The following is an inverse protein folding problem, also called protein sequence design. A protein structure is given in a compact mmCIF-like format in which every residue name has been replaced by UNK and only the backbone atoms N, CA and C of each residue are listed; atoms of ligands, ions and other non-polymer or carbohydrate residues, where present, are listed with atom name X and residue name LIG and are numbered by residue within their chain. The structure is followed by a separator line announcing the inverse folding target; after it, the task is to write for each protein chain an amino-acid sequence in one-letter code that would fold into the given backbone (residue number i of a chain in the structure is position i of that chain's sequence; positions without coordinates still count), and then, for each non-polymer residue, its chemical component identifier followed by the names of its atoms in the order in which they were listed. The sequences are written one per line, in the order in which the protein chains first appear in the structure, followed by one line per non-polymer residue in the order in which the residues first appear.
data_IF_096130987528
#
_entry.id   IF_096130987528
#
_cell.length_a   1.000
_cell.length_b   1.000
_cell.length_c   1.000
_cell.angle_alpha   90.00
_cell.angle_beta   90.00
_cell.angle_gamma   90.00
#
_symmetry.space_group_name_H-M   'P 1'
#
loop_
_entity.id
_entity.type
_entity.pdbx_description
1 polymer ?
#
# COMPACT_ATOMS: atom_id res chain seq x y z
N UNK A 1 -23.72 -12.28 -3.02
CA UNK A 1 -23.37 -10.75 -2.02
C UNK A 1 -22.07 -10.88 -1.96
N UNK A 2 -21.47 -11.85 -2.57
CA UNK A 2 -19.94 -11.32 -2.43
C UNK A 2 -19.45 -10.62 -3.76
N UNK A 3 -19.81 -10.12 -4.68
CA UNK A 3 -19.34 -9.23 -6.05
C UNK A 3 -19.58 -7.63 -5.61
N UNK A 4 -20.46 -7.37 -4.39
CA UNK A 4 -20.35 -5.81 -4.01
C UNK A 4 -19.17 -5.42 -3.50
N UNK A 5 -18.69 -6.10 -2.38
CA UNK A 5 -17.64 -6.01 -1.58
C UNK A 5 -16.16 -6.20 -2.58
N UNK A 6 -16.35 -7.17 -3.39
CA UNK A 6 -15.02 -7.14 -4.16
C UNK A 6 -14.59 -6.35 -4.87
N UNK A 7 -15.63 -5.30 -5.12
CA UNK A 7 -15.56 -4.21 -6.40
C UNK A 7 -15.17 -2.46 -5.75
N UNK A 8 -15.19 -2.77 -4.17
CA UNK A 8 -14.62 -1.35 -3.66
C UNK A 8 -13.15 -1.84 -3.36
N UNK A 9 -12.31 -3.13 -3.21
CA UNK A 9 -10.95 -3.63 -2.73
C UNK A 9 -10.37 -3.72 -4.45
N UNK A 10 -9.05 -3.30 -4.33
CA UNK A 10 -7.89 -3.31 -4.93
C UNK A 10 -7.56 -5.10 -5.24
N UNK A 11 -7.27 -5.03 -6.30
CA UNK A 11 -6.30 -6.74 -6.68
C UNK A 11 -5.38 -7.02 -5.88
N UNK A 12 -4.85 -6.26 -5.22
CA UNK A 12 -3.74 -6.53 -4.34
C UNK A 12 -4.19 -6.75 -2.66
N UNK A 13 -5.44 -6.07 -2.35
CA UNK A 13 -6.50 -6.58 -1.72
C UNK A 13 -7.33 -8.17 -1.80
N UNK A 14 -7.91 -8.24 -2.66
CA UNK A 14 -8.28 -9.32 -3.16
C UNK A 14 -7.84 -10.15 -3.47
N UNK A 15 -6.49 -10.52 -3.61
CA UNK A 15 -5.46 -11.65 -3.43
C UNK A 15 -4.93 -11.80 -2.05
N UNK A 16 -5.10 -11.16 -1.27
CA UNK A 16 -4.81 -11.55 0.12
C UNK A 16 -6.29 -12.30 1.22
N UNK A 17 -7.46 -12.12 0.31
CA UNK A 17 -8.90 -12.47 0.82
C UNK A 17 -8.69 -14.03 0.43
N UNK A 18 -8.53 -14.92 1.26
CA UNK A 18 -8.63 -16.60 1.26
C UNK A 18 -10.42 -17.07 1.97
N UNK A 19 -10.45 -17.24 0.72
CA UNK A 19 -12.28 -18.22 1.04
C UNK A 19 -11.93 -19.40 1.40
N UNK A 20 -12.48 -20.07 2.44
CA UNK A 20 -12.22 -21.30 3.08
C UNK A 20 -13.72 -22.13 2.85
N UNK A 21 -13.28 -23.49 2.32
CA UNK A 21 -14.82 -23.60 2.39
C UNK A 21 -15.13 -24.70 3.67
N UNK A 22 -13.82 -24.97 3.88
CA UNK A 22 -13.90 -26.03 5.16
C UNK A 22 -12.81 -25.68 6.02
N UNK A 23 -13.42 -25.84 7.77
CA UNK A 23 -12.58 -25.96 8.53
C UNK A 23 -11.11 -25.84 8.24
N UNK A 24 -10.77 -27.32 7.79
CA UNK A 24 -9.56 -28.22 7.58
C UNK A 24 -8.60 -27.26 6.40
N UNK A 25 -9.00 -26.76 5.60
CA UNK A 25 -8.88 -25.47 5.01
C UNK A 25 -8.29 -24.48 5.47
N UNK A 26 -8.70 -23.97 6.35
CA UNK A 26 -8.40 -22.68 7.56
C UNK A 26 -7.27 -23.20 8.10
N UNK A 27 -7.40 -24.35 8.93
CA UNK A 27 -5.59 -24.89 9.88
C UNK A 27 -4.66 -25.41 9.25
N UNK A 28 -4.70 -24.99 7.53
CA UNK A 28 -3.64 -24.71 6.49
C UNK A 28 -2.78 -23.44 6.86
N UNK A 29 -3.55 -22.57 7.45
CA UNK A 29 -2.55 -21.26 7.18
C UNK A 29 -2.53 -20.87 8.90
N UNK A 30 -3.68 -21.56 9.85
CA UNK A 30 -3.52 -20.93 11.20
C UNK A 30 -3.70 -22.17 11.82
N UNK A 31 -2.43 -22.21 12.80
CA UNK A 31 -2.30 -23.40 13.97
C UNK A 31 -4.02 -23.43 14.85
N UNK A 32 -4.08 -25.01 15.23
CA UNK A 32 -5.02 -25.44 15.79
C UNK A 32 -5.04 -25.02 17.35
N UNK A 33 -3.83 -24.32 17.64
CA UNK A 33 -3.74 -24.37 19.08
C UNK A 33 -3.67 -22.56 19.23
N UNK A 34 -4.39 -21.67 18.42
CA UNK A 34 -4.10 -20.22 18.22
C UNK A 34 -5.44 -19.77 17.95
N UNK A 35 -6.93 -20.91 17.88
CA UNK A 35 -7.62 -21.07 17.43
C UNK A 35 -9.29 -21.60 18.25
N UNK A 36 -9.73 -20.74 18.34
CA UNK A 36 -10.94 -20.73 19.58
C UNK A 36 -11.63 -21.88 19.23
N UNK A 37 -12.10 -22.88 20.70
CA UNK A 37 -12.86 -24.66 20.54
C UNK A 37 -14.18 -24.03 19.40
N UNK A 38 -15.12 -22.99 19.16
CA UNK A 38 -16.10 -23.08 18.45
C UNK A 38 -15.69 -23.33 17.23
N UNK A 39 -14.40 -23.18 16.62
CA UNK A 39 -13.84 -23.56 15.43
C UNK A 39 -12.81 -24.80 15.04
N UNK A 40 -12.86 -25.59 16.34
CA UNK A 40 -12.28 -26.74 16.12
C UNK A 40 -11.17 -26.39 16.59
N UNK A 41 -10.26 -25.70 17.60
CA UNK A 41 -9.28 -25.19 18.10
C UNK A 41 -9.16 -25.51 19.55
N UNK A 42 -7.93 -25.47 20.38
CA UNK A 42 -7.71 -25.70 21.36
C UNK A 42 -7.84 -24.18 22.19
N UNK A 43 -7.83 -23.26 22.11
CA UNK A 43 -7.98 -21.69 22.47
C UNK A 43 -9.33 -21.76 23.38
N UNK A 44 -9.59 -20.72 23.94
CA UNK A 44 -10.57 -20.46 24.74
C UNK A 44 -11.84 -20.28 23.59
N UNK A 45 -12.88 -20.35 24.08
CA UNK A 45 -14.42 -19.92 23.66
C UNK A 45 -14.53 -18.79 22.77
N UNK A 46 -14.75 -18.47 21.76
CA UNK A 46 -15.54 -17.05 21.31
C UNK A 46 -15.99 -16.10 21.82
N UNK A 47 -16.97 -16.46 22.91
CA UNK A 47 -17.57 -15.94 24.32
C UNK A 47 -16.30 -15.19 25.19
N UNK A 48 -15.51 -16.16 25.87
CA UNK A 48 -14.77 -15.71 26.56
C UNK A 48 -13.23 -14.59 25.96
N UNK A 49 -13.26 -15.06 24.77
CA UNK A 49 -12.16 -13.88 24.12
C UNK A 49 -12.56 -12.56 23.97
N UNK A 50 -13.96 -12.85 23.26
CA UNK A 50 -14.43 -11.13 23.06
C UNK A 50 -14.98 -10.41 24.31
N UNK A 51 -15.17 -11.24 25.27
CA UNK A 51 -15.08 -10.67 26.68
C UNK A 51 -13.72 -9.82 27.58
N UNK A 52 -13.11 -10.67 26.69
CA UNK A 52 -11.37 -10.42 27.48
C UNK A 52 -10.88 -9.15 26.80
N UNK A 53 -10.91 -9.38 25.26
CA UNK A 53 -10.61 -8.77 24.74
C UNK A 53 -11.97 -6.90 24.84
N UNK A 54 -12.80 -7.31 24.93
CA UNK A 54 -13.84 -5.85 25.40
C UNK A 54 -13.13 -4.97 26.94
N UNK A 55 -13.13 -5.83 27.75
CA UNK A 55 -12.42 -5.44 29.01
C UNK A 55 -11.03 -5.05 28.90
N UNK A 56 -9.90 -5.33 27.89
CA UNK A 56 -9.10 -4.34 27.88
C UNK A 56 -9.22 -3.49 27.23
N UNK A 57 -10.24 -3.16 25.84
CA UNK A 57 -10.61 -2.33 25.29
C UNK A 57 -11.29 -1.01 26.51
N UNK A 58 -11.82 -1.22 27.26
CA UNK A 58 -12.43 -0.76 28.14
C UNK A 58 -11.59 0.06 29.33
N UNK A 59 -9.95 -0.69 29.28
CA UNK A 59 -9.51 -0.10 30.33
C UNK A 59 -9.11 1.03 29.98
N UNK A 60 -8.92 2.18 31.52
CA UNK A 60 -8.70 3.33 31.45
C UNK A 60 -7.09 3.62 30.39
N UNK A 61 -6.47 3.11 30.80
CA UNK A 61 -5.03 2.76 30.00
C UNK A 61 -5.31 2.89 28.44
N UNK A 62 -6.05 1.92 27.47
CA UNK A 62 -6.25 2.17 26.98
C UNK A 62 -7.36 3.31 25.97
N UNK A 63 -7.91 3.78 26.82
CA UNK A 63 -9.21 4.63 26.40
C UNK A 63 -8.13 6.08 26.55
N UNK A 64 -7.54 6.20 26.87
CA UNK A 64 -6.31 7.73 26.94
C UNK A 64 -5.23 7.38 26.34
N UNK A 65 -4.65 6.34 25.92
CA UNK A 65 -4.03 5.86 24.41
C UNK A 65 -4.51 6.39 23.07
N UNK A 66 -6.18 5.63 23.16
CA UNK A 66 -6.81 6.41 22.06
C UNK A 66 -7.12 7.71 22.21
N UNK A 67 -7.47 8.62 23.11
CA UNK A 67 -7.24 9.93 23.28
C UNK A 67 -6.11 10.80 22.52
N UNK A 68 -4.89 10.20 22.81
CA UNK A 68 -3.72 10.30 22.82
C UNK A 68 -3.89 10.56 21.13
N UNK A 69 -3.43 9.28 20.61
CA UNK A 69 -4.10 9.22 18.94
C UNK A 69 -4.92 10.13 18.23
N UNK A 70 -6.10 10.35 18.79
CA UNK A 70 -7.19 11.11 18.54
C UNK A 70 -6.35 12.49 18.20
N UNK A 71 -5.86 13.48 18.98
CA UNK A 71 -4.89 14.43 19.35
C UNK A 71 -3.67 13.77 18.64
N UNK A 72 -3.31 13.18 17.69
CA UNK A 72 -2.04 13.11 17.43
C UNK A 72 -2.35 13.44 16.11
N UNK A 73 -1.81 14.82 15.96
CA UNK A 73 -1.37 15.28 14.39
C UNK A 73 -0.15 15.71 14.28
N UNK A 74 0.47 15.62 12.77
CA UNK A 74 1.63 15.19 12.41
C UNK A 74 2.34 16.70 11.96
N UNK A 75 3.14 17.23 12.62
CA UNK A 75 3.79 18.43 12.33
C UNK A 75 4.21 18.60 11.23
N UNK A 76 3.81 19.49 10.17
CA UNK A 76 3.99 19.36 8.88
C UNK A 76 5.59 19.94 8.61
N UNK A 77 5.74 21.08 9.52
CA UNK A 77 6.98 20.93 9.55
C UNK A 77 8.28 20.47 10.18
N UNK A 78 7.94 19.58 10.63
CA UNK A 78 9.09 18.30 10.91
C UNK A 78 9.17 17.68 9.55
N UNK A 79 7.75 17.37 8.88
CA UNK A 79 8.23 16.94 7.42
C UNK A 79 8.84 17.18 6.47
N UNK A 80 9.80 16.13 6.13
CA UNK A 80 11.07 16.74 4.76
C UNK A 80 10.12 17.17 3.90
N UNK A 81 10.16 18.92 3.89
CA UNK A 81 9.26 19.85 2.82
C UNK A 81 9.73 18.88 1.58
N UNK A 82 9.31 18.96 0.25
CA UNK A 82 10.17 19.04 -1.05
C UNK A 82 10.88 19.92 -1.61
N UNK A 83 11.52 20.36 -0.49
CA UNK A 83 12.89 20.73 -0.46
C UNK A 83 13.48 19.69 -1.00
N UNK A 84 14.12 19.11 -1.80
CA UNK A 84 14.69 17.74 -2.62
C UNK A 84 16.64 18.83 -2.09
N UNK A 85 17.03 18.03 -1.15
CA UNK A 85 18.15 18.17 -0.98
C UNK A 85 18.68 17.12 -2.23
N UNK A 86 19.16 18.01 -3.31
CA UNK A 86 19.63 17.38 -4.87
C UNK A 86 20.87 16.60 -4.28
N UNK A 87 21.73 16.96 -3.67
CA UNK A 87 22.59 15.84 -3.23
C UNK A 87 22.18 14.76 -2.46
N UNK A 88 20.54 14.39 -1.75
CA UNK A 88 20.75 13.59 -1.18
C UNK A 88 19.85 12.57 -2.73
N UNK A 89 19.21 13.11 -3.93
CA UNK A 89 18.64 12.29 -4.96
C UNK A 89 20.67 12.20 -5.51
N UNK A 90 21.34 12.39 -5.54
CA UNK A 90 22.56 12.44 -6.25
C UNK A 90 22.91 13.40 -7.79
N UNK A 91 22.13 14.36 -7.65
CA UNK A 91 22.18 14.89 -8.87
C UNK A 91 22.95 16.23 -8.92
N UNK A 92 23.99 15.97 -9.99
CA UNK A 92 24.84 17.08 -10.31
C UNK A 92 24.59 18.68 -9.47
N UNK A 93 24.88 19.44 -9.43
CA UNK A 93 24.62 20.54 -9.25
C UNK A 93 23.94 21.68 -10.55
N UNK A 94 24.86 21.21 -11.42
CA UNK A 94 24.69 21.94 -12.62
C UNK A 94 23.36 21.76 -13.28
N UNK A 95 22.86 20.20 -13.08
CA UNK A 95 21.54 20.27 -13.06
C UNK A 95 20.43 21.13 -12.22
N UNK A 96 20.60 20.90 -11.40
CA UNK A 96 20.21 21.74 -10.54
C UNK A 96 19.88 23.57 -11.06
N UNK A 97 20.67 23.98 -11.41
CA UNK A 97 21.00 25.27 -11.51
C UNK A 97 20.24 25.42 -13.41
N UNK A 98 19.97 24.14 -13.62
CA UNK A 98 19.26 23.94 -15.32
C UNK A 98 18.18 24.36 -14.88
N UNK A 99 17.29 23.40 -13.89
CA UNK A 99 16.01 23.09 -13.37
C UNK A 99 15.53 24.73 -13.15
N UNK A 100 16.15 25.44 -12.09
CA UNK A 100 16.09 26.50 -10.65
C UNK A 100 15.74 27.51 -12.68
N UNK A 101 16.27 27.35 -13.52
CA UNK A 101 15.68 28.26 -14.93
C UNK A 101 14.09 28.46 -14.91
N UNK A 102 13.77 29.44 -15.16
CA UNK A 102 12.29 30.27 -15.45
C UNK A 102 12.34 29.76 -16.61
N UNK A 103 12.45 29.42 -17.74
CA UNK A 103 12.46 28.64 -19.19
C UNK A 103 12.22 27.53 -19.11
N UNK A 104 13.04 26.82 -18.20
CA UNK A 104 12.85 25.26 -18.11
C UNK A 104 11.57 24.92 -16.66
N UNK A 105 11.51 25.61 -15.93
CA UNK A 105 10.30 25.39 -15.15
C UNK A 105 8.74 25.66 -16.19
N UNK A 106 8.46 26.71 -16.99
CA UNK A 106 7.59 27.25 -17.19
C UNK A 106 7.49 26.12 -18.35
N UNK A 107 8.43 25.48 -19.36
CA UNK A 107 8.53 24.10 -20.47
C UNK A 107 8.18 23.19 -19.30
N UNK A 108 8.87 22.53 -18.34
CA UNK A 108 7.98 21.58 -17.63
C UNK A 108 6.65 21.30 -16.82
N UNK A 109 6.35 22.39 -16.87
CA UNK A 109 5.04 22.48 -16.28
C UNK A 109 4.00 22.74 -17.48
N UNK A 110 4.57 23.11 -19.06
CA UNK A 110 3.99 23.11 -20.20
C UNK A 110 3.56 21.54 -20.29
N UNK A 111 4.80 20.64 -20.80
CA UNK A 111 4.87 19.07 -20.86
C UNK A 111 3.89 18.51 -19.74
N UNK A 112 4.15 19.21 -18.09
CA UNK A 112 2.98 18.05 -17.37
C UNK A 112 1.18 18.25 -18.27
N UNK A 113 0.88 19.11 -18.49
CA UNK A 113 0.16 19.51 -18.70
C UNK A 113 -0.47 18.73 -20.62
N UNK A 114 0.71 18.18 -20.83
CA UNK A 114 0.37 17.50 -22.49
C UNK A 114 -0.63 16.30 -21.91
N UNK A 115 -1.59 15.50 -22.20
CA UNK A 115 -2.39 14.64 -22.48
C UNK A 115 -1.91 13.82 -23.27
N UNK A 116 -1.63 12.59 -23.15
CA UNK A 116 -0.83 11.62 -24.23
C UNK A 116 -2.12 11.63 -25.19
N UNK A 117 -2.10 11.48 -26.45
CA UNK A 117 -2.60 11.70 -27.46
C UNK A 117 -1.86 9.83 -27.78
N UNK A 118 -2.77 8.78 -27.31
CA UNK A 118 -2.51 7.41 -27.17
C UNK A 118 -2.81 7.05 -29.09
N UNK A 119 -3.30 7.96 -29.55
CA UNK A 119 -3.40 7.45 -31.06
C UNK A 119 -2.40 7.74 -32.10
N UNK A 120 -1.01 8.59 -31.45
CA UNK A 120 0.33 9.03 -32.10
C UNK A 120 1.17 8.20 -31.54
N UNK A 121 1.23 7.53 -30.10
CA UNK A 121 2.01 6.64 -29.62
C UNK A 121 2.82 5.45 -31.02
N UNK A 122 3.76 5.61 -31.29
CA UNK A 122 3.93 4.55 -32.21
C UNK A 122 3.55 3.15 -31.96
N UNK A 123 2.73 2.46 -32.97
CA UNK A 123 2.62 1.18 -32.15
C UNK A 123 3.39 0.51 -32.49
N UNK A 124 4.40 0.03 -31.34
CA UNK A 124 5.72 -0.27 -31.34
C UNK A 124 6.07 -1.47 -31.39
N UNK A 125 6.60 -2.03 -32.73
CA UNK A 125 7.42 -2.93 -32.25
C UNK A 125 8.59 -2.55 -32.41
N UNK A 126 9.18 -2.34 -30.98
CA UNK A 126 10.23 -1.84 -30.47
C UNK A 126 11.67 -2.69 -31.47
N UNK A 127 12.80 -2.49 -31.77
CA UNK A 127 13.91 -3.29 -32.00
C UNK A 127 13.99 -4.17 -30.68
N UNK A 128 14.02 -5.46 -30.32
CA UNK A 128 14.63 -6.30 -29.31
C UNK A 128 15.51 -5.89 -28.81
N UNK A 129 16.51 -5.32 -28.82
CA UNK A 129 17.45 -4.72 -28.46
C UNK A 129 17.58 -3.73 -27.72
N UNK A 130 16.65 -2.71 -27.81
CA UNK A 130 16.18 -1.55 -26.95
C UNK A 130 15.35 -1.62 -25.99
N UNK A 131 14.74 -2.77 -26.10
CA UNK A 131 13.41 -3.23 -24.31
C UNK A 131 14.55 -3.63 -23.77
N UNK A 132 14.54 -2.92 -22.19
CA UNK A 132 15.38 -3.46 -21.25
C UNK A 132 15.21 -4.76 -20.84
N UNK A 133 16.26 -5.25 -19.89
CA UNK A 133 16.61 -7.16 -20.24
C UNK A 133 15.18 -7.35 -19.28
N UNK A 134 13.72 -6.75 -19.11
CA UNK A 134 12.46 -7.36 -18.82
C UNK A 134 12.23 -7.93 -20.01
N UNK A 135 13.29 -8.65 -20.36
CA UNK A 135 12.33 -10.01 -21.20
C UNK A 135 11.72 -10.87 -20.75
N UNK A 136 10.70 -11.72 -20.84
CA UNK A 136 9.49 -12.19 -20.63
C UNK A 136 9.86 -13.01 -19.90
N UNK A 137 9.64 -13.42 -18.13
CA UNK A 137 9.47 -14.31 -17.50
C UNK A 137 8.70 -15.57 -18.24
N UNK A 138 9.36 -16.46 -18.44
CA UNK A 138 8.38 -17.23 -19.34
C UNK A 138 8.49 -18.20 -17.71
N UNK A 139 7.06 -18.16 -17.13
CA UNK A 139 6.45 -18.95 -15.83
C UNK A 139 6.65 -20.46 -16.44
N UNK A 140 7.33 -21.33 -16.05
CA UNK A 140 7.27 -22.89 -15.82
C UNK A 140 6.20 -23.22 -14.90
#
# INVERSE_FOLDING_TARGET
MHKVASQALTEKLVKRIVIHDSVESLHKYISKEILPVDFQGDEKSIAELSEANFKELCTEEHIQFLKTLDKAETDESLRLSDKSDAEFMGMPEMYLKELQRDQTRDYLTECCQQISDESRRPTTQYPDDLVGSFKKLDFD
#
